data_IF_709633871985
#
_entry.id   IF_709633871985
#
_cell.length_a   1.000
_cell.length_b   1.000
_cell.length_c   1.000
_cell.angle_alpha   90.00
_cell.angle_beta   90.00
_cell.angle_gamma   90.00
#
_symmetry.space_group_name_H-M   'P 1'
#
loop_
_entity.id
_entity.type
_entity.pdbx_description
1 polymer ?
#
# COMPACT_ATOMS: atom_id res chain seq x y z
N UNK A 1 33.44 -39.45 26.22
CA UNK A 1 32.06 -39.59 25.57
C UNK A 1 31.75 -37.99 26.03
N UNK A 2 31.78 -36.98 24.40
CA UNK A 2 30.81 -35.97 24.60
C UNK A 2 31.04 -35.17 23.33
N UNK A 3 30.15 -34.63 22.45
CA UNK A 3 29.94 -34.35 21.57
C UNK A 3 30.46 -32.87 20.97
N UNK A 4 31.38 -32.44 20.39
CA UNK A 4 31.35 -31.26 19.91
C UNK A 4 30.68 -30.67 19.13
N UNK A 5 29.95 -30.11 19.30
CA UNK A 5 28.18 -29.35 19.02
C UNK A 5 29.01 -27.97 17.76
N UNK A 6 28.72 -28.80 16.54
CA UNK A 6 29.40 -27.82 15.14
C UNK A 6 28.42 -26.38 15.66
N UNK A 7 29.50 -25.49 15.38
CA UNK A 7 28.87 -23.89 15.27
C UNK A 7 29.21 -23.49 13.80
N UNK A 8 27.85 -23.50 13.54
CA UNK A 8 27.17 -23.51 11.99
C UNK A 8 27.80 -21.51 11.64
N UNK A 9 28.81 -20.92 11.60
CA UNK A 9 28.90 -19.86 11.55
C UNK A 9 30.41 -19.45 10.75
N UNK A 10 31.58 -20.68 10.16
CA UNK A 10 31.69 -21.06 9.18
C UNK A 10 31.41 -21.06 7.77
N UNK A 11 30.37 -22.06 7.58
CA UNK A 11 29.60 -21.56 6.36
C UNK A 11 28.86 -20.85 5.42
N UNK A 12 29.16 -19.67 6.23
CA UNK A 12 28.92 -17.71 5.29
C UNK A 12 29.76 -17.13 4.33
N UNK A 13 30.97 -17.68 4.58
CA UNK A 13 32.06 -17.14 3.99
C UNK A 13 31.92 -17.45 2.16
N UNK A 14 31.52 -18.72 1.83
CA UNK A 14 31.50 -19.04 0.36
C UNK A 14 30.14 -18.53 -0.04
N UNK A 15 30.13 -17.02 -0.07
CA UNK A 15 28.66 -16.82 -0.61
C UNK A 15 29.54 -16.41 -2.51
N UNK A 16 29.74 -17.31 -2.89
CA UNK A 16 29.89 -18.19 -4.42
C UNK A 16 29.04 -16.41 -5.36
N UNK A 17 30.36 -15.02 -5.66
CA UNK A 17 29.47 -14.12 -6.25
C UNK A 17 28.53 -14.95 -7.20
N UNK A 18 27.26 -14.73 -7.51
CA UNK A 18 26.54 -14.69 -8.75
C UNK A 18 27.46 -14.50 -10.15
N UNK A 19 27.71 -15.33 -10.61
CA UNK A 19 29.04 -15.00 -11.72
C UNK A 19 28.08 -14.42 -12.74
N UNK A 20 28.61 -12.93 -12.81
CA UNK A 20 28.16 -12.20 -13.83
C UNK A 20 28.78 -12.49 -15.60
N UNK A 21 27.12 -13.57 -15.73
CA UNK A 21 27.16 -13.90 -17.18
C UNK A 21 26.82 -12.87 -17.80
N UNK A 22 28.26 -12.60 -18.41
CA UNK A 22 28.50 -11.26 -19.66
C UNK A 22 27.79 -11.75 -21.06
N UNK A 23 26.41 -11.25 -20.87
CA UNK A 23 25.83 -11.45 -22.14
C UNK A 23 25.62 -9.86 -22.73
N UNK A 24 26.02 -9.14 -23.25
CA UNK A 24 25.42 -8.26 -24.08
C UNK A 24 25.23 -6.90 -23.26
N UNK A 25 26.48 -6.34 -23.09
CA UNK A 25 25.63 -4.79 -22.97
C UNK A 25 24.78 -3.72 -23.59
N UNK A 26 24.69 -4.47 -24.91
CA UNK A 26 23.44 -3.37 -25.25
C UNK A 26 21.99 -4.26 -24.81
N UNK A 27 21.72 -5.19 -24.97
CA UNK A 27 21.05 -6.11 -24.28
C UNK A 27 20.43 -5.60 -22.53
N UNK A 28 21.30 -5.56 -21.76
CA UNK A 28 21.10 -4.80 -20.19
C UNK A 28 20.84 -3.38 -20.65
N UNK A 29 21.63 -2.72 -21.13
CA UNK A 29 21.18 -0.84 -21.92
C UNK A 29 19.46 -1.03 -22.42
N UNK A 30 19.35 -1.71 -23.30
CA UNK A 30 17.78 -1.96 -23.88
C UNK A 30 16.78 -2.44 -22.94
N UNK A 31 17.16 -3.55 -21.99
CA UNK A 31 15.91 -3.66 -21.02
C UNK A 31 15.59 -2.98 -19.57
N UNK A 32 16.93 -1.86 -19.48
CA UNK A 32 16.69 -1.19 -18.78
C UNK A 32 16.41 0.13 -19.09
N UNK A 33 16.24 0.60 -20.22
CA UNK A 33 15.50 1.47 -20.73
C UNK A 33 14.45 1.26 -20.97
N UNK A 34 14.11 0.18 -21.79
CA UNK A 34 12.41 -0.50 -21.64
C UNK A 34 11.41 -0.91 -19.92
N UNK A 35 12.41 -1.25 -18.85
CA UNK A 35 11.76 -0.94 -17.62
C UNK A 35 12.00 0.15 -17.02
N UNK A 36 12.63 1.12 -17.73
CA UNK A 36 12.25 2.33 -17.09
C UNK A 36 11.03 3.07 -17.72
N UNK A 37 11.01 2.91 -18.76
CA UNK A 37 9.98 3.20 -19.49
C UNK A 37 8.51 2.94 -19.19
N UNK A 38 8.67 1.62 -18.87
CA UNK A 38 7.25 0.58 -18.08
C UNK A 38 7.37 0.88 -16.94
N UNK A 39 8.12 1.76 -15.92
CA UNK A 39 8.48 2.36 -14.69
C UNK A 39 7.79 3.49 -14.83
N UNK A 40 7.70 4.15 -15.57
CA UNK A 40 7.02 5.56 -16.15
C UNK A 40 5.50 5.56 -16.18
N UNK A 41 5.22 4.09 -17.25
CA UNK A 41 3.58 4.27 -17.35
C UNK A 41 3.23 3.55 -16.07
N UNK A 42 4.08 2.95 -15.29
CA UNK A 42 3.34 2.49 -14.12
C UNK A 42 3.01 3.29 -12.94
N UNK A 43 4.11 4.18 -13.19
CA UNK A 43 3.74 5.21 -11.89
C UNK A 43 2.74 6.38 -12.47
N UNK A 44 2.34 6.41 -13.84
CA UNK A 44 1.64 7.24 -14.01
C UNK A 44 -0.14 6.50 -13.48
N UNK A 45 -0.28 5.31 -13.86
CA UNK A 45 -1.64 4.48 -14.04
C UNK A 45 -1.38 4.59 -12.27
N UNK A 46 -0.29 4.03 -11.26
CA UNK A 46 -0.35 4.00 -9.87
C UNK A 46 -0.86 5.39 -9.45
N UNK A 47 -0.06 6.65 -9.83
CA UNK A 47 -0.56 7.63 -9.45
C UNK A 47 -2.40 8.44 -9.74
N UNK A 48 -2.55 7.59 -11.11
CA UNK A 48 -3.83 7.86 -11.66
C UNK A 48 -5.54 7.62 -10.41
N UNK A 49 -4.94 5.98 -10.54
CA UNK A 49 -5.35 4.79 -9.40
C UNK A 49 -5.49 5.37 -8.08
N UNK A 50 -3.85 5.93 -7.27
CA UNK A 50 -4.10 6.31 -6.01
C UNK A 50 -4.97 7.96 -5.86
N UNK A 51 -4.84 8.66 -6.98
CA UNK A 51 -5.75 9.68 -6.68
C UNK A 51 -7.18 9.27 -6.46
N UNK A 52 -7.48 8.63 -7.70
CA UNK A 52 -9.59 8.56 -7.29
C UNK A 52 -9.85 7.55 -6.50
N UNK A 53 -8.58 6.49 -5.50
CA UNK A 53 -8.35 6.23 -4.52
C UNK A 53 -9.24 6.90 -2.84
N UNK A 54 -8.37 7.81 -3.28
CA UNK A 54 -8.33 9.03 -2.04
C UNK A 54 -9.11 9.61 -1.98
N UNK A 55 -9.82 9.76 -3.26
CA UNK A 55 -11.15 10.84 -3.59
C UNK A 55 -12.31 9.79 -3.17
N UNK A 56 -12.92 8.60 -2.93
CA UNK A 56 -13.75 7.54 -2.45
C UNK A 56 -13.30 7.56 -1.02
N UNK A 57 -11.95 7.54 -0.79
CA UNK A 57 -11.77 7.57 0.88
C UNK A 57 -12.36 8.46 1.43
N UNK A 58 -12.60 9.64 1.08
CA UNK A 58 -12.90 10.99 1.67
C UNK A 58 -14.25 11.01 1.62
N UNK A 59 -15.04 10.37 0.75
CA UNK A 59 -16.04 10.23 0.16
C UNK A 59 -17.30 9.58 0.95
N UNK A 60 -16.67 8.14 1.43
CA UNK A 60 -16.60 7.39 2.34
C UNK A 60 -16.67 8.05 4.14
N UNK A 61 -15.75 8.38 4.31
CA UNK A 61 -15.15 9.26 5.31
C UNK A 61 -16.56 10.42 5.88
N UNK A 62 -16.25 11.11 4.72
CA UNK A 62 -17.37 12.18 4.66
C UNK A 62 -18.69 11.56 4.87
N UNK A 63 -19.13 10.64 5.06
CA UNK A 63 -20.67 9.97 4.78
C UNK A 63 -20.57 8.97 6.55
N UNK A 64 -19.43 8.18 6.52
CA UNK A 64 -19.44 8.05 8.22
C UNK A 64 -19.94 9.50 9.02
N UNK A 65 -19.31 10.86 8.95
CA UNK A 65 -19.64 11.80 9.50
C UNK A 65 -20.56 12.14 9.20
N UNK A 66 -21.64 11.90 9.22
CA UNK A 66 -23.07 11.90 8.67
C UNK A 66 -23.45 13.42 7.39
N UNK A 67 -22.60 12.89 6.45
CA UNK A 67 -22.17 13.72 4.90
C UNK A 67 -21.52 15.01 5.19
N UNK A 68 -20.47 15.17 6.04
CA UNK A 68 -20.13 16.12 6.24
C UNK A 68 -18.90 16.00 4.84
N UNK A 69 -18.91 17.70 4.04
CA UNK A 69 -18.08 17.86 2.79
C UNK A 69 -16.53 18.21 3.78
N UNK A 70 -15.52 16.89 3.60
CA UNK A 70 -14.25 17.34 3.69
C UNK A 70 -13.85 18.44 3.24
N UNK A 71 -13.84 18.89 1.95
CA UNK A 71 -13.86 19.83 1.46
C UNK A 71 -14.08 20.99 1.69
N UNK A 72 -15.26 21.04 2.06
CA UNK A 72 -15.95 22.77 2.66
C UNK A 72 -15.64 22.73 3.88
N UNK A 73 -15.58 21.96 4.56
CA UNK A 73 -14.46 22.26 5.92
C UNK A 73 -13.55 22.49 5.83
N UNK A 74 -12.70 21.80 5.15
CA UNK A 74 -11.16 22.61 4.81
C UNK A 74 -11.19 23.96 4.41
N UNK A 75 -12.27 24.58 3.07
CA UNK A 75 -12.31 25.60 3.44
C UNK A 75 -12.67 26.18 4.31
N UNK A 76 -13.74 26.24 5.11
CA UNK A 76 -14.32 27.00 6.12
C UNK A 76 -13.09 27.41 7.72
N UNK A 77 -12.15 26.64 7.12
CA UNK A 77 -10.89 26.59 8.09
C UNK A 77 -11.04 25.35 9.34
N UNK A 78 -11.57 24.62 9.22
CA UNK A 78 -11.90 23.60 10.25
C UNK A 78 -10.70 22.35 10.17
N UNK A 79 -9.54 23.01 11.43
CA UNK A 79 -8.44 22.21 11.31
C UNK A 79 -8.55 20.86 11.97
N UNK A 80 -9.80 20.55 12.30
CA UNK A 80 -10.16 18.86 12.95
C UNK A 80 -10.05 17.98 11.44
N UNK A 81 -11.04 18.62 10.81
CA UNK A 81 -11.14 17.97 9.47
C UNK A 81 -10.21 17.79 8.62
N UNK A 82 -9.26 18.61 8.51
CA UNK A 82 -8.09 18.64 8.31
C UNK A 82 -7.15 17.84 7.98
N UNK A 83 -6.76 17.79 9.72
CA UNK A 83 -5.94 16.93 10.30
C UNK A 83 -6.52 15.33 9.87
N UNK A 84 -8.05 15.20 10.30
CA UNK A 84 -8.46 13.95 9.22
C UNK A 84 -8.14 13.22 8.14
N UNK A 85 -8.34 14.51 7.53
CA UNK A 85 -7.76 14.52 5.83
C UNK A 85 -6.41 13.75 5.35
N UNK A 86 -5.70 14.47 6.27
CA UNK A 86 -4.74 14.28 6.26
C UNK A 86 -4.01 13.06 6.77
N UNK A 87 -4.96 12.50 7.63
CA UNK A 87 -4.15 10.93 8.37
C UNK A 87 -4.73 10.02 7.01
N UNK A 88 -6.09 9.94 6.38
CA UNK A 88 -6.58 9.44 5.52
C UNK A 88 -5.77 9.43 3.96
N UNK A 89 -5.43 10.46 3.79
CA UNK A 89 -4.24 10.57 2.28
C UNK A 89 -2.93 9.89 2.93
N UNK A 90 -2.28 10.14 4.20
CA UNK A 90 -1.27 9.26 4.40
C UNK A 90 -1.75 7.43 4.59
N UNK A 91 -2.51 7.34 4.74
CA UNK A 91 -3.11 6.05 5.42
C UNK A 91 -3.64 5.42 3.82
N UNK A 92 -3.77 5.84 3.15
CA UNK A 92 -4.36 5.79 1.74
C UNK A 92 -3.06 5.27 0.56
N UNK A 93 -2.08 6.66 0.88
CA UNK A 93 -0.73 6.47 0.56
C UNK A 93 0.16 5.15 0.47
N UNK A 94 0.13 4.92 1.84
CA UNK A 94 1.10 3.76 2.67
C UNK A 94 0.19 2.34 2.26
N UNK A 95 -0.95 2.10 1.69
CA UNK A 95 -1.43 0.99 1.43
C UNK A 95 -1.48 0.70 -0.26
N UNK A 96 -1.51 1.81 -0.98
CA UNK A 96 -1.86 1.71 -2.31
C UNK A 96 0.20 1.92 -2.69
N UNK A 97 1.09 2.45 -1.66
CA UNK A 97 2.04 1.94 -1.98
C UNK A 97 2.40 0.76 -1.89
N UNK A 98 1.99 0.13 -1.32
CA UNK A 98 2.47 -1.85 -1.22
C UNK A 98 1.56 -2.28 -2.42
N UNK A 99 0.63 -2.06 -2.86
CA UNK A 99 0.24 -2.38 -4.31
C UNK A 99 0.91 -2.17 -5.24
N UNK A 100 1.32 -0.88 -5.89
CA UNK A 100 2.55 -0.26 -6.46
C UNK A 100 3.68 -1.32 -6.76
N UNK A 101 4.48 -1.37 -5.37
CA UNK A 101 4.92 -2.54 -5.14
C UNK A 101 5.18 -3.27 -5.74
N UNK A 102 3.98 -4.37 -5.86
CA UNK A 102 3.70 -5.58 -6.07
C UNK A 102 4.12 -5.64 -7.46
N UNK A 103 3.34 -4.50 -8.48
CA UNK A 103 3.18 -4.27 -9.53
C UNK A 103 5.07 -4.15 -10.29
N UNK A 104 5.33 -3.27 -9.44
CA UNK A 104 6.78 -2.95 -9.95
C UNK A 104 7.80 -4.19 -9.90
N UNK A 105 7.42 -4.92 -9.02
CA UNK A 105 8.18 -6.44 -9.35
C UNK A 105 7.82 -7.68 -10.02
N UNK A 106 6.33 -7.26 -10.58
CA UNK A 106 6.07 -7.83 -12.13
C UNK A 106 6.92 -7.09 -13.05
N UNK A 107 6.83 -6.05 -13.24
CA UNK A 107 7.75 -4.99 -13.84
C UNK A 107 9.19 -5.29 -14.30
N UNK A 108 9.85 -5.32 -13.31
CA UNK A 108 11.00 -6.02 -13.54
C UNK A 108 11.44 -7.38 -13.42
N UNK A 109 10.36 -8.34 -13.19
CA UNK A 109 10.88 -9.71 -13.98
C UNK A 109 10.57 -9.42 -15.43
N UNK A 110 9.29 -9.10 -15.71
CA UNK A 110 9.00 -8.98 -17.53
C UNK A 110 10.22 -8.17 -18.28
N UNK A 111 10.83 -7.35 -17.51
CA UNK A 111 11.84 -7.09 -17.87
C UNK A 111 13.44 -7.87 -18.20
N UNK A 112 13.00 -9.23 -17.46
CA UNK A 112 14.20 -9.99 -17.40
C UNK A 112 14.10 -11.17 -18.83
N UNK A 113 13.18 -11.10 -19.80
CA UNK A 113 12.10 -11.96 -20.37
C UNK A 113 12.42 -13.33 -20.33
N UNK A 114 11.65 -13.24 -18.36
CA UNK A 114 10.55 -14.09 -18.05
C UNK A 114 8.95 -13.92 -18.38
N UNK A 115 8.72 -13.73 -19.10
CA UNK A 115 7.07 -13.53 -19.74
C UNK A 115 6.67 -14.26 -18.76
N UNK A 116 6.29 -15.17 -18.72
CA UNK A 116 5.45 -16.07 -18.07
C UNK A 116 5.46 -15.27 -16.42
N UNK A 117 6.25 -15.40 -15.70
CA UNK A 117 6.24 -14.89 -14.21
C UNK A 117 6.37 -12.93 -14.56
N UNK A 118 6.54 -12.69 -15.34
CA UNK A 118 5.95 -10.81 -15.39
C UNK A 118 4.89 -10.71 -15.95
N UNK A 119 4.11 -11.75 -16.58
CA UNK A 119 2.60 -11.75 -16.58
C UNK A 119 2.02 -11.78 -15.70
N UNK A 120 2.53 -13.04 -14.52
CA UNK A 120 1.93 -12.91 -13.77
C UNK A 120 1.78 -12.86 -12.62
N UNK A 121 3.17 -11.81 -12.13
CA UNK A 121 3.22 -10.51 -11.18
C UNK A 121 2.93 -9.46 -11.79
N UNK A 122 2.43 -8.56 -12.91
CA UNK A 122 1.36 -7.83 -13.37
C UNK A 122 -0.05 -8.29 -13.05
N UNK A 123 -0.68 -9.21 -13.18
CA UNK A 123 -1.74 -9.68 -12.67
C UNK A 123 -2.03 -9.69 -11.47
N UNK A 124 -1.21 -10.45 -10.69
CA UNK A 124 -1.00 -10.55 -9.03
C UNK A 124 -1.16 -9.21 -8.51
N UNK A 125 -0.03 -8.30 -9.17
CA UNK A 125 -0.17 -6.86 -8.76
C UNK A 125 -1.09 -6.03 -8.98
N UNK A 126 -1.63 -6.27 -9.70
CA UNK A 126 -3.48 -5.59 -10.17
C UNK A 126 -4.26 -5.98 -8.94
N UNK A 127 -4.11 -7.11 -8.96
CA UNK A 127 -5.14 -7.89 -8.04
C UNK A 127 -5.05 -7.27 -6.67
N UNK A 128 -3.63 -7.49 -6.17
CA UNK A 128 -2.96 -7.14 -4.98
C UNK A 128 -3.44 -5.67 -4.74
N UNK A 129 -3.67 -4.93 -5.82
CA UNK A 129 -3.98 -3.38 -5.65
C UNK A 129 -5.60 -2.90 -5.62
N UNK A 130 -6.20 -3.83 -6.10
CA UNK A 130 -8.09 -3.59 -6.14
C UNK A 130 -7.90 -4.31 -4.22
N UNK A 131 -7.79 -5.45 -3.97
CA UNK A 131 -7.78 -5.68 -2.81
C UNK A 131 -7.35 -4.98 -1.97
N UNK A 132 -6.11 -4.25 -1.47
CA UNK A 132 -5.61 -3.13 -0.91
C UNK A 132 -6.49 -1.96 -1.03
N UNK A 133 -7.22 -1.44 -2.05
CA UNK A 133 -8.27 -0.51 -1.80
C UNK A 133 -9.76 -0.84 -1.80
N UNK A 134 -10.27 -2.50 -1.10
CA UNK A 134 -11.05 -2.98 -0.77
C UNK A 134 -11.09 -3.03 0.34
N UNK A 135 -9.94 -3.71 1.00
CA UNK A 135 -9.13 -3.56 2.23
C UNK A 135 -9.24 -2.26 3.01
N UNK A 136 -8.89 -1.45 2.16
CA UNK A 136 -8.59 0.17 2.62
C UNK A 136 -9.63 0.60 3.02
N UNK A 137 -10.68 0.41 2.68
CA UNK A 137 -11.92 1.34 2.10
C UNK A 137 -13.06 0.10 3.47
N UNK A 138 -13.05 -0.71 3.51
CA UNK A 138 -13.51 -1.56 4.48
C UNK A 138 -12.58 -1.51 6.10
N UNK A 139 -11.47 -1.62 5.93
CA UNK A 139 -10.77 -1.16 6.87
C UNK A 139 -10.96 0.52 7.57
N UNK A 140 -10.91 1.36 7.12
CA UNK A 140 -11.63 2.92 7.42
C UNK A 140 -12.77 2.72 8.01
N UNK A 141 -13.86 2.08 7.42
CA UNK A 141 -15.34 1.62 8.02
C UNK A 141 -15.29 1.12 9.26
N UNK A 142 -14.72 -0.08 9.60
CA UNK A 142 -14.22 -0.61 10.96
C UNK A 142 -13.53 0.81 12.17
N UNK A 143 -12.54 0.71 11.38
CA UNK A 143 -11.89 2.02 12.50
C UNK A 143 -13.11 3.09 13.06
N UNK A 144 -13.43 3.21 11.81
CA UNK A 144 -14.63 4.48 12.46
C UNK A 144 -15.60 3.99 13.76
N UNK A 145 -16.40 2.64 13.38
CA UNK A 145 -17.37 1.48 13.47
C UNK A 145 -17.05 1.19 15.21
N UNK A 146 -15.44 0.99 15.06
CA UNK A 146 -14.72 0.82 16.44
C UNK A 146 -14.78 2.09 17.49
N UNK A 147 -13.98 2.86 16.62
CA UNK A 147 -14.15 4.05 17.50
C UNK A 147 -15.90 4.63 18.04
N UNK A 148 -16.93 4.71 17.62
CA UNK A 148 -18.11 4.88 17.56
C UNK A 148 -18.39 4.40 18.89
N UNK A 149 -18.17 3.00 18.97
CA UNK A 149 -18.38 2.04 19.89
C UNK A 149 -17.19 2.30 21.41
N UNK A 150 -16.23 2.86 21.26
CA UNK A 150 -15.19 3.35 22.62
C UNK A 150 -15.37 4.65 23.11
N UNK A 151 -16.06 5.43 21.69
CA UNK A 151 -16.37 7.34 22.42
C UNK A 151 -17.52 7.55 22.44
N UNK A 152 -18.71 6.29 22.81
CA UNK A 152 -19.65 6.49 23.71
C UNK A 152 -20.35 8.01 24.12
N UNK A 153 -19.21 8.60 24.93
CA UNK A 153 -19.50 10.01 25.51
C UNK A 153 -19.28 10.86 24.78
N UNK A 154 -18.83 10.92 23.99
CA UNK A 154 -18.14 12.03 22.60
C UNK A 154 -18.70 12.00 21.37
N UNK A 155 -19.72 13.04 21.31
CA UNK A 155 -20.35 12.98 19.78
C UNK A 155 -19.30 13.06 18.57
N UNK A 156 -18.38 12.50 17.95
CA UNK A 156 -17.50 12.82 17.43
C UNK A 156 -17.65 14.09 15.87
N UNK A 157 -19.32 13.46 15.57
CA UNK A 157 -19.35 14.32 14.53
C UNK A 157 -19.74 15.99 14.86
N UNK A 158 -20.37 15.98 16.21
CA UNK A 158 -20.56 17.34 16.74
C UNK A 158 -19.36 18.16 16.87
N UNK A 159 -18.01 17.17 17.37
CA UNK A 159 -16.51 17.56 17.62
C UNK A 159 -15.97 18.06 16.27
N UNK A 160 -15.99 16.75 15.29
CA UNK A 160 -15.80 17.67 14.04
C UNK A 160 -16.53 18.35 13.62
N UNK A 161 -17.44 19.06 13.02
CA UNK A 161 -18.35 20.28 13.18
C UNK A 161 -17.84 21.67 14.22
N UNK A 162 -17.81 21.34 15.42
CA UNK A 162 -17.18 22.32 16.28
C UNK A 162 -15.65 22.44 16.39
N UNK A 163 -14.99 21.80 14.93
CA UNK A 163 -13.00 22.15 14.74
C UNK A 163 -12.35 22.03 15.82
N UNK A 164 -13.03 20.80 16.69
CA UNK A 164 -11.86 19.73 17.81
C UNK A 164 -10.80 19.75 17.29
N UNK A 165 -9.65 20.15 16.96
CA UNK A 165 -8.47 19.71 16.90
C UNK A 165 -7.99 18.30 17.55
N UNK A 166 -8.17 18.18 18.50
CA UNK A 166 -7.97 16.75 19.25
C UNK A 166 -8.18 15.61 18.84
N UNK A 167 -9.84 15.94 18.59
CA UNK A 167 -10.01 14.55 17.77
C UNK A 167 -9.73 14.65 16.14
N UNK A 168 -9.37 15.77 15.61
CA UNK A 168 -8.81 15.48 14.42
C UNK A 168 -7.51 14.93 14.43
N UNK A 169 -6.99 14.91 15.08
CA UNK A 169 -5.18 14.37 15.47
C UNK A 169 -5.18 12.67 15.73
N UNK A 170 -6.29 12.79 16.71
CA UNK A 170 -6.37 11.26 17.21
C UNK A 170 -6.81 10.47 16.10
N UNK A 171 -7.63 10.79 15.25
CA UNK A 171 -8.51 10.22 13.95
C UNK A 171 -7.40 9.87 13.02
N UNK A 172 -6.42 10.73 12.57
CA UNK A 172 -5.43 11.42 11.79
C UNK A 172 -4.20 9.89 12.34
N UNK A 173 -3.53 9.65 13.73
CA UNK A 173 -2.59 9.02 14.26
C UNK A 173 -3.70 7.56 13.77
N UNK A 174 -4.25 7.59 13.99
CA UNK A 174 -5.39 5.89 13.84
C UNK A 174 -4.93 5.65 12.58
N UNK A 175 -5.55 6.62 11.26
CA UNK A 175 -5.50 6.21 10.10
C UNK A 175 -4.33 5.68 9.98
N UNK A 176 -3.02 6.55 10.31
CA UNK A 176 -1.71 6.06 9.98
C UNK A 176 -1.26 4.80 10.71
N UNK A 177 -1.39 4.74 12.18
CA UNK A 177 -1.40 3.25 12.47
C UNK A 177 -1.72 1.79 11.37
N UNK A 178 -3.30 2.19 11.38
CA UNK A 178 -4.32 0.68 10.90
C UNK A 178 -3.65 1.01 9.21
N UNK A 179 -2.62 2.34 8.65
CA UNK A 179 -2.62 1.91 7.30
C UNK A 179 -1.20 0.64 7.31
N UNK A 180 -0.52 0.67 8.19
CA UNK A 180 0.68 -0.37 8.31
C UNK A 180 0.29 -1.48 8.14
N UNK A 181 -0.64 -1.82 9.52
CA UNK A 181 -1.37 -3.22 9.41
C UNK A 181 -1.75 -3.59 8.20
N UNK A 182 -2.65 -2.85 7.57
CA UNK A 182 -3.43 -3.24 6.66
C UNK A 182 -2.57 -3.56 4.93
N UNK A 183 -1.35 -2.23 5.05
CA UNK A 183 -0.39 -2.41 3.91
C UNK A 183 0.22 -4.02 3.84
N UNK A 184 0.82 -4.35 5.73
CA UNK A 184 1.14 -5.44 5.06
C UNK A 184 0.46 -6.64 5.19
N UNK A 185 -1.10 -6.86 5.56
CA UNK A 185 -1.95 -7.63 5.09
C UNK A 185 -2.65 -7.84 3.82
N UNK A 186 -2.10 -6.87 3.01
CA UNK A 186 -2.62 -6.66 1.63
C UNK A 186 -1.19 -7.06 1.01
N UNK A 187 0.03 -7.12 1.48
CA UNK A 187 1.30 -7.34 0.75
C UNK A 187 1.61 -8.86 0.91
N UNK A 188 0.64 -9.38 1.91
CA UNK A 188 0.76 -11.05 2.28
C UNK A 188 -0.25 -12.08 1.45
N UNK A 189 -1.40 -10.87 0.80
CA UNK A 189 -2.18 -11.52 -0.21
C UNK A 189 -1.56 -11.34 -1.63
N UNK A 190 -0.59 -9.92 -1.98
CA UNK A 190 -0.52 -9.93 -3.10
C UNK A 190 0.48 -10.92 -3.18
N UNK A 191 1.39 -11.54 -2.80
CA UNK A 191 2.73 -12.29 -2.26
C UNK A 191 1.82 -13.67 -2.80
N UNK A 192 0.75 -13.93 -2.10
CA UNK A 192 0.55 -15.72 -2.27
C UNK A 192 -0.48 -15.92 -3.63
N UNK A 193 -1.20 -14.85 -3.92
CA UNK A 193 -1.99 -14.59 -5.56
C UNK A 193 -1.07 -14.57 -6.36
N UNK A 194 0.30 -14.14 -6.38
CA UNK A 194 1.41 -14.16 -7.56
C UNK A 194 2.20 -15.77 -7.20
N UNK A 195 2.37 -16.23 -6.31
CA UNK A 195 2.31 -17.58 -6.06
C UNK A 195 1.28 -18.61 -6.84
N UNK A 196 0.04 -18.53 -6.65
CA UNK A 196 -0.78 -19.27 -7.11
C UNK A 196 -0.87 -19.50 -8.75
N UNK A 197 -1.09 -17.94 -8.72
CA UNK A 197 -0.60 -17.89 -10.89
C UNK A 197 0.56 -18.02 -10.92
N UNK A 198 1.55 -18.26 -10.65
CA UNK A 198 2.91 -19.05 -10.88
C UNK A 198 2.68 -20.42 -10.61
N UNK A 199 1.99 -21.36 -10.25
CA UNK A 199 1.30 -22.63 -10.25
C UNK A 199 0.47 -23.24 -11.28
N UNK A 200 -0.06 -22.22 -11.42
CA UNK A 200 -1.15 -22.39 -13.09
C UNK A 200 -0.89 -22.10 -14.12
N UNK A 201 -0.22 -21.15 -14.46
CA UNK A 201 1.09 -20.96 -15.70
C UNK A 201 2.01 -22.29 -15.95
#
# INVERSE_FOLDING_TARGET
>A
MLNLALHPTLALALQTAPASTATGSQHELVGALMGLLLGIIQLVIGLSIAAFAINKGFAIVGKMLEGINIWAEVKKKNIAVAALGAGVVISYTNVIGSGIEAMTKGVGNLANLDLSAGLSAIVGGIVSLIIALLVASFAITVTFRVMDKLTTDINEKDEFKNNNIAIGVVYAGIMIGVSGLIAAGVSGIGARVSDLINAIL
#
